data_IF_674383769380
#
_entry.id   IF_674383769380
#
_cell.length_a   1.000
_cell.length_b   1.000
_cell.length_c   1.000
_cell.angle_alpha   90.00
_cell.angle_beta   90.00
_cell.angle_gamma   90.00
#
_symmetry.space_group_name_H-M   'P 1'
#
loop_
_entity.id
_entity.type
_entity.pdbx_description
1 polymer ?
#
# COMPACT_ATOMS: atom_id res chain seq x y z
N UNK A 1 -2.29 38.64 -8.59
CA UNK A 1 -3.16 38.00 -9.56
C UNK A 1 -4.33 37.94 -8.49
N UNK A 2 -5.93 38.21 -8.85
CA UNK A 2 -6.64 37.86 -7.99
C UNK A 2 -7.14 36.81 -8.09
N UNK A 3 -7.32 35.91 -6.74
CA UNK A 3 -8.21 34.84 -6.59
C UNK A 3 -9.64 34.78 -7.64
N UNK A 4 -9.87 33.62 -8.41
CA UNK A 4 -10.96 33.69 -9.19
C UNK A 4 -12.61 33.83 -8.74
N UNK A 5 -13.10 34.56 -8.99
CA UNK A 5 -14.42 34.70 -7.74
C UNK A 5 -15.27 33.05 -8.18
N UNK A 6 -14.73 32.16 -8.86
CA UNK A 6 -15.63 30.82 -8.70
C UNK A 6 -15.09 30.25 -7.08
N UNK A 7 -13.60 30.57 -7.15
CA UNK A 7 -12.82 29.88 -6.16
C UNK A 7 -13.22 30.65 -4.64
N UNK A 8 -13.77 31.80 -4.90
CA UNK A 8 -14.39 32.79 -3.57
C UNK A 8 -15.30 32.07 -2.97
N UNK A 9 -16.28 32.00 -4.38
CA UNK A 9 -17.52 31.26 -3.72
C UNK A 9 -17.69 30.31 -3.21
N UNK A 10 -16.73 29.35 -3.32
CA UNK A 10 -16.46 27.88 -3.03
C UNK A 10 -16.49 27.87 -1.51
N UNK A 11 -15.01 28.92 -1.33
CA UNK A 11 -14.38 28.94 0.10
C UNK A 11 -15.21 29.47 1.06
N UNK A 12 -15.95 30.66 0.29
CA UNK A 12 -17.30 31.15 1.29
C UNK A 12 -18.09 30.15 1.72
N UNK A 13 -18.68 29.52 0.90
CA UNK A 13 -19.73 28.44 0.95
C UNK A 13 -19.76 27.04 2.10
N UNK A 14 -18.38 26.81 2.20
CA UNK A 14 -17.45 25.87 2.78
C UNK A 14 -16.75 26.23 4.15
N UNK A 15 -16.65 27.56 4.41
CA UNK A 15 -16.15 28.41 5.47
C UNK A 15 -15.89 27.88 7.17
N UNK A 16 -17.59 27.11 7.33
CA UNK A 16 -17.74 26.21 8.60
C UNK A 16 -16.97 24.97 8.72
N UNK A 17 -16.40 24.48 7.21
CA UNK A 17 -15.73 23.09 7.19
C UNK A 17 -14.49 23.21 6.65
N UNK A 18 -13.50 24.51 6.63
CA UNK A 18 -12.28 24.53 5.77
C UNK A 18 -11.56 24.94 6.96
N UNK A 19 -10.38 23.94 7.42
CA UNK A 19 -9.27 24.73 8.28
C UNK A 19 -8.20 25.14 7.45
N UNK A 20 -7.95 24.92 6.13
CA UNK A 20 -6.96 25.62 5.72
C UNK A 20 -7.18 25.63 3.93
N UNK A 21 -6.79 26.52 3.46
CA UNK A 21 -6.93 26.54 2.15
C UNK A 21 -5.75 26.74 1.26
N UNK A 22 -5.01 26.18 -0.12
CA UNK A 22 -4.80 26.52 -0.63
C UNK A 22 -5.05 26.82 -2.28
N UNK A 23 -4.49 28.03 -2.87
CA UNK A 23 -4.49 28.30 -3.98
C UNK A 23 -3.55 28.51 -4.81
N UNK A 24 -3.51 27.12 -5.77
CA UNK A 24 -2.24 27.11 -6.67
C UNK A 24 -2.44 27.53 -7.96
N UNK A 25 -1.68 28.36 -8.66
CA UNK A 25 -2.01 28.74 -9.87
C UNK A 25 -1.01 27.39 -10.84
N UNK A 26 -1.76 26.68 -11.84
CA UNK A 26 -0.97 25.99 -12.88
C UNK A 26 -1.06 25.94 -14.13
N UNK A 27 -0.20 26.12 -14.80
CA UNK A 27 -0.12 26.28 -16.47
C UNK A 27 -0.32 25.26 -17.01
N UNK A 28 0.28 24.06 -17.03
CA UNK A 28 -0.36 22.85 -17.70
C UNK A 28 -1.64 22.46 -18.05
N UNK A 29 -2.67 23.64 -18.11
CA UNK A 29 -4.17 22.56 -17.96
C UNK A 29 -4.16 21.09 -18.08
N UNK A 30 -3.87 20.95 -19.50
CA UNK A 30 -4.24 19.41 -20.18
C UNK A 30 -3.56 18.53 -19.88
N UNK A 31 -2.16 18.27 -19.29
CA UNK A 31 -1.59 17.36 -18.11
C UNK A 31 -2.03 17.57 -16.94
N UNK A 32 -2.65 18.55 -16.53
CA UNK A 32 -3.26 18.48 -15.16
C UNK A 32 -4.51 17.63 -15.35
N UNK A 33 -5.34 18.05 -16.09
CA UNK A 33 -6.68 17.38 -16.81
C UNK A 33 -6.39 15.81 -16.79
N UNK A 34 -5.42 15.45 -17.49
CA UNK A 34 -5.05 14.03 -17.68
C UNK A 34 -4.51 13.33 -16.00
N UNK A 35 -3.66 13.59 -16.09
CA UNK A 35 -3.18 13.15 -14.54
C UNK A 35 -4.43 13.18 -13.48
N UNK A 36 -5.51 14.05 -13.42
CA UNK A 36 -6.87 14.17 -12.85
C UNK A 36 -7.78 12.63 -13.32
N UNK A 37 -7.92 12.56 -14.29
CA UNK A 37 -8.64 11.10 -15.21
C UNK A 37 -7.57 9.91 -14.84
N UNK A 38 -6.56 9.56 -15.09
CA UNK A 38 -5.52 8.44 -14.68
C UNK A 38 -5.72 8.33 -13.15
N UNK A 39 -5.79 9.35 -12.09
CA UNK A 39 -6.22 9.01 -10.52
C UNK A 39 -7.22 8.77 -10.78
N UNK A 40 -8.65 9.08 -11.28
CA UNK A 40 -9.70 8.80 -11.44
C UNK A 40 -9.84 7.12 -11.48
N UNK A 41 -9.02 6.45 -12.33
CA UNK A 41 -9.13 5.20 -12.76
C UNK A 41 -8.44 3.76 -12.28
N UNK A 42 -7.49 5.05 -10.69
CA UNK A 42 -7.38 3.91 -10.20
C UNK A 42 -7.40 4.32 -8.42
N UNK A 43 -8.54 4.25 -8.26
CA UNK A 43 -9.18 5.24 -6.97
C UNK A 43 -8.67 4.25 -5.84
N UNK A 44 -8.14 3.00 -5.83
CA UNK A 44 -7.49 2.19 -4.72
C UNK A 44 -5.75 2.95 -4.89
N UNK A 45 -5.67 3.79 -4.97
CA UNK A 45 -4.55 4.64 -4.70
C UNK A 45 -4.70 5.05 -2.97
N UNK A 46 -5.80 5.65 -3.04
CA UNK A 46 -6.19 6.48 -1.73
C UNK A 46 -5.88 5.75 -0.59
N UNK A 47 -5.53 4.39 -0.63
CA UNK A 47 -6.00 3.31 0.53
C UNK A 47 -5.41 3.39 1.47
N UNK A 48 -3.75 3.73 1.36
CA UNK A 48 -3.04 3.99 2.31
C UNK A 48 -2.72 5.84 2.83
N UNK A 49 -3.36 6.74 2.04
CA UNK A 49 -3.59 7.91 2.94
C UNK A 49 -4.18 8.05 4.03
N UNK A 50 -3.61 7.92 4.90
CA UNK A 50 -3.84 8.50 6.28
C UNK A 50 -4.76 8.95 6.64
N UNK A 51 -4.62 10.33 6.15
CA UNK A 51 -5.54 11.64 6.93
C UNK A 51 -6.61 12.44 5.69
N UNK A 52 -6.92 11.39 4.46
CA UNK A 52 -7.33 11.79 3.72
C UNK A 52 -8.99 10.45 3.41
N UNK A 53 -9.84 10.81 3.78
CA UNK A 53 -11.54 10.08 4.07
C UNK A 53 -12.16 10.35 2.26
N UNK A 54 -11.66 11.63 1.92
CA UNK A 54 -12.93 12.10 1.12
C UNK A 54 -11.70 13.08 -0.41
N UNK A 55 -12.29 12.69 -1.68
CA UNK A 55 -11.30 13.79 -2.63
C UNK A 55 -12.45 14.00 -3.68
N UNK A 56 -12.43 15.35 -3.60
CA UNK A 56 -13.49 15.49 -4.73
C UNK A 56 -13.02 16.82 -5.91
N UNK A 57 -13.23 15.93 -7.07
CA UNK A 57 -12.31 16.54 -8.42
C UNK A 57 -13.81 17.30 -9.42
N UNK A 58 -13.84 18.78 -9.15
CA UNK A 58 -14.36 19.64 -9.43
C UNK A 58 -14.11 19.30 -11.42
N UNK A 59 -14.44 18.31 -11.67
CA UNK A 59 -14.32 18.70 -13.23
C UNK A 59 -15.91 18.04 -13.67
N UNK A 60 -15.72 18.73 -15.39
CA UNK A 60 -16.97 18.22 -16.06
C UNK A 60 -16.80 16.77 -16.16
N UNK A 61 -17.51 15.81 -16.35
CA UNK A 61 -18.49 15.52 -15.17
C UNK A 61 -17.31 15.59 -13.55
N UNK A 62 -18.41 16.26 -12.78
CA UNK A 62 -17.51 16.22 -11.58
C UNK A 62 -17.73 14.60 -10.67
N UNK A 63 -15.99 14.57 -9.82
CA UNK A 63 -16.47 12.88 -9.37
C UNK A 63 -15.77 13.24 -8.46
N UNK A 64 -16.57 12.75 -7.21
CA UNK A 64 -16.21 12.12 -6.05
C UNK A 64 -15.66 11.10 -5.58
N UNK A 65 -14.62 10.47 -5.02
CA UNK A 65 -14.02 9.55 -4.51
C UNK A 65 -13.11 9.89 -3.71
N UNK A 66 -13.88 8.47 -2.65
CA UNK A 66 -13.97 8.72 -0.82
C UNK A 66 -13.20 6.97 -0.74
N UNK A 67 -12.91 7.28 0.35
CA UNK A 67 -12.64 5.88 1.22
C UNK A 67 -13.15 6.06 2.35
N UNK A 68 -14.14 4.79 2.73
CA UNK A 68 -14.60 4.76 4.15
C UNK A 68 -14.22 3.05 4.96
N UNK A 69 -14.39 3.05 5.96
CA UNK A 69 -13.81 1.48 6.93
C UNK A 69 -15.65 0.94 6.84
N UNK A 70 -15.48 -0.08 6.59
CA UNK A 70 -16.51 -0.96 7.00
C UNK A 70 -16.38 -1.03 8.37
N UNK A 71 -17.15 -0.86 9.25
CA UNK A 71 -17.44 -1.36 10.93
C UNK A 71 -17.60 -2.95 11.04
N UNK A 72 -18.39 -3.35 10.36
CA UNK A 72 -18.84 -4.67 10.46
C UNK A 72 -17.71 -6.05 9.76
N UNK A 73 -17.11 -5.85 8.99
CA UNK A 73 -16.40 -6.55 8.40
C UNK A 73 -14.55 -5.96 8.08
N UNK A 74 -14.31 -4.86 8.88
CA UNK A 74 -13.12 -4.48 8.64
C UNK A 74 -13.00 -4.16 6.93
N UNK A 75 -13.19 -4.44 6.43
CA UNK A 75 -13.12 -4.42 5.05
C UNK A 75 -12.69 -2.56 4.57
N UNK A 76 -11.81 -1.96 3.64
CA UNK A 76 -11.82 -0.52 3.14
C UNK A 76 -12.66 -0.59 2.05
N UNK A 77 -13.88 0.47 1.87
CA UNK A 77 -14.52 -0.15 0.57
C UNK A 77 -13.83 1.32 0.14
N UNK A 78 -13.29 1.53 -1.22
CA UNK A 78 -13.46 2.91 -2.55
C UNK A 78 -14.73 3.04 -2.75
N UNK A 79 -15.17 3.98 -2.92
CA UNK A 79 -15.87 4.76 -3.87
C UNK A 79 -15.84 5.46 -4.99
N UNK A 80 -16.79 5.70 -6.06
CA UNK A 80 -16.80 6.48 -6.93
C UNK A 80 -18.41 6.98 -7.13
N UNK A 81 -18.64 8.52 -6.74
CA UNK A 81 -19.83 8.57 -6.86
C UNK A 81 -20.85 8.17 -6.18
N UNK A 82 -20.94 7.67 -4.88
CA UNK A 82 -21.11 6.57 -4.26
C UNK A 82 -21.62 5.38 -4.32
N UNK A 83 -21.33 4.79 -5.55
CA UNK A 83 -21.19 3.35 -6.03
C UNK A 83 -20.01 2.61 -4.90
N UNK A 84 -19.70 1.36 -5.12
CA UNK A 84 -18.26 0.88 -4.49
C UNK A 84 -17.84 0.34 -5.81
N UNK A 85 -16.75 1.05 -6.15
CA UNK A 85 -15.71 0.86 -6.57
C UNK A 85 -15.03 -0.78 -6.45
N UNK A 86 -14.12 -1.02 -5.70
CA UNK A 86 -13.82 -1.39 -4.93
C UNK A 86 -13.83 -1.80 -3.22
N UNK A 87 -13.30 -3.28 -2.91
CA UNK A 87 -13.01 -3.42 -1.54
C UNK A 87 -11.78 -4.24 -0.83
N UNK A 88 -11.58 -4.04 -0.10
CA UNK A 88 -10.05 -4.25 0.24
C UNK A 88 -9.82 -4.74 1.58
N UNK A 89 -9.13 -5.75 2.45
CA UNK A 89 -9.29 -6.41 3.47
C UNK A 89 -7.32 -5.15 3.53
N UNK A 90 -7.16 -4.47 4.55
CA UNK A 90 -5.97 -4.29 4.76
C UNK A 90 -4.94 -4.18 6.00
N UNK A 91 -3.75 -4.89 5.99
CA UNK A 91 -3.24 -5.01 7.32
C UNK A 91 -2.30 -4.13 7.76
N UNK A 92 -2.19 -3.59 8.99
CA UNK A 92 -1.11 -3.13 9.26
C UNK A 92 -0.40 -3.44 10.02
N UNK A 93 0.92 -3.47 9.93
CA UNK A 93 2.31 -4.14 10.82
C UNK A 93 2.90 -2.52 11.16
N UNK A 94 3.34 -3.12 12.16
CA UNK A 94 4.70 -2.06 13.08
C UNK A 94 5.51 -3.08 13.28
N UNK A 95 7.06 -2.26 12.28
CA UNK A 95 8.03 -3.27 12.34
C UNK A 95 9.16 -2.62 13.39
N UNK A 96 9.50 -3.35 14.67
CA UNK A 96 10.32 -2.54 15.15
C UNK A 96 11.78 -3.34 14.82
N UNK A 97 12.68 -1.87 14.08
CA UNK A 97 13.97 -1.33 13.53
C UNK A 97 15.28 -2.46 14.08
N UNK A 98 15.81 -3.58 14.40
CA UNK A 98 17.26 -3.98 14.62
C UNK A 98 18.41 -2.84 14.73
N UNK A 99 19.05 -2.67 15.85
CA UNK A 99 19.98 -1.61 15.98
C UNK A 99 21.03 -1.57 14.76
N UNK A 100 21.41 -2.88 14.16
CA UNK A 100 22.48 -2.88 13.43
C UNK A 100 21.81 -2.46 12.14
N UNK A 101 20.60 -1.83 11.83
CA UNK A 101 19.75 -1.24 10.55
C UNK A 101 20.16 0.32 11.11
N UNK A 102 19.63 -0.16 12.12
CA UNK A 102 19.84 2.18 12.81
C UNK A 102 20.84 2.52 12.35
N UNK A 103 21.96 1.89 12.58
CA UNK A 103 23.66 1.83 13.09
C UNK A 103 23.67 2.29 10.99
N UNK A 104 23.62 1.16 10.74
CA UNK A 104 23.76 1.41 8.96
C UNK A 104 23.09 2.69 8.19
N UNK A 105 22.08 2.66 9.02
CA UNK A 105 20.98 3.71 8.14
C UNK A 105 21.69 5.11 8.44
N UNK A 106 21.73 5.21 9.49
CA UNK A 106 22.28 6.98 10.02
C UNK A 106 23.72 6.94 9.30
N UNK A 107 24.36 6.13 8.50
CA UNK A 107 25.90 6.42 7.76
C UNK A 107 25.37 6.66 6.49
N UNK A 108 24.14 5.52 6.17
CA UNK A 108 23.73 6.20 4.81
C UNK A 108 23.36 7.28 4.25
N UNK A 109 24.27 8.04 3.19
CA UNK A 109 24.16 9.52 2.90
C UNK A 109 23.09 10.08 1.74
N UNK A 110 22.68 8.56 0.85
CA UNK A 110 21.69 8.43 -0.04
C UNK A 110 20.13 8.66 0.74
N UNK A 111 20.39 7.83 1.75
CA UNK A 111 18.61 8.17 2.70
C UNK A 111 18.36 9.08 3.29
N UNK A 112 17.17 9.77 2.81
CA UNK A 112 16.93 11.34 3.14
C UNK A 112 16.57 10.78 4.78
N UNK A 113 17.11 12.30 5.53
CA UNK A 113 17.24 12.64 6.85
C UNK A 113 15.94 12.23 7.79
N UNK A 114 14.85 12.29 7.35
CA UNK A 114 13.80 11.87 7.82
C UNK A 114 13.96 10.06 8.13
N UNK A 115 14.43 9.29 7.40
CA UNK A 115 14.36 8.07 7.57
C UNK A 115 15.80 7.53 8.29
N UNK A 116 17.18 8.42 8.29
CA UNK A 116 18.63 8.15 8.70
C UNK A 116 18.29 8.63 10.29
N UNK A 117 17.31 9.44 11.08
CA UNK A 117 16.99 9.93 12.17
C UNK A 117 15.47 8.83 12.56
N UNK A 118 15.12 7.85 12.25
CA UNK A 118 14.06 6.98 12.50
C UNK A 118 14.43 6.59 13.64
N UNK A 119 13.72 6.51 14.57
CA UNK A 119 14.22 5.86 15.91
C UNK A 119 13.91 4.66 16.50
N UNK A 120 12.80 4.08 16.13
CA UNK A 120 12.43 2.43 16.64
C UNK A 120 11.46 1.43 15.65
N UNK A 121 10.47 2.52 15.28
CA UNK A 121 9.47 1.22 14.49
C UNK A 121 8.70 2.28 12.87
N UNK A 122 8.26 1.46 11.88
CA UNK A 122 8.23 1.57 10.63
C UNK A 122 7.20 1.25 10.45
N UNK A 123 6.06 1.87 9.87
CA UNK A 123 4.89 1.08 9.43
C UNK A 123 4.84 0.42 7.90
N UNK A 124 4.60 -1.02 7.81
CA UNK A 124 4.28 -1.58 6.51
C UNK A 124 2.39 -1.42 6.48
N UNK A 125 2.21 -1.48 5.51
CA UNK A 125 0.69 -2.19 5.13
C UNK A 125 0.85 -3.21 3.97
N UNK A 126 -0.41 -4.28 3.75
CA UNK A 126 -1.07 -5.06 3.12
C UNK A 126 -2.13 -4.56 2.76
N UNK A 127 -2.62 -4.65 1.18
CA UNK A 127 -4.00 -4.39 1.18
C UNK A 127 -3.89 -5.39 -0.31
N UNK A 128 -5.12 -6.30 0.25
CA UNK A 128 -6.08 -7.00 -0.65
C UNK A 128 -7.24 -7.03 -0.77
N UNK A 129 -7.57 -7.82 -2.42
CA UNK A 129 -8.76 -7.31 -3.17
C UNK A 129 -9.81 -8.49 -2.53
N UNK A 130 -11.24 -7.59 -2.12
CA UNK A 130 -12.14 -8.42 -1.67
C UNK A 130 -13.72 -8.41 -2.58
N UNK A 131 -14.42 -9.21 -3.03
CA UNK A 131 -15.33 -9.21 -3.39
C UNK A 131 -16.58 -10.35 -2.78
N UNK A 132 -18.06 -10.32 -2.62
CA UNK A 132 -18.65 -10.63 -1.73
C UNK A 132 -19.06 -11.78 -2.30
N UNK A 133 -18.99 -12.42 -3.52
CA UNK A 133 -19.10 -13.41 -4.32
C UNK A 133 -17.84 -14.42 -3.98
N UNK A 134 -16.28 -13.79 -4.78
CA UNK A 134 -15.38 -14.26 -5.08
C UNK A 134 -14.70 -14.27 -3.81
N UNK A 135 -14.75 -13.76 -2.95
CA UNK A 135 -13.82 -13.50 -1.72
C UNK A 135 -12.55 -12.47 -1.98
N UNK A 136 -11.66 -13.34 -1.37
CA UNK A 136 -10.24 -12.52 -1.39
C UNK A 136 -9.63 -13.08 -3.20
N UNK A 137 -9.24 -11.80 -3.29
CA UNK A 137 -8.51 -11.95 -5.26
C UNK A 137 -7.30 -11.78 -5.11
N UNK A 138 -6.53 -13.01 -4.99
CA UNK A 138 -4.81 -12.33 -5.55
C UNK A 138 -5.07 -10.96 -6.70
N UNK A 139 -3.80 -10.00 -6.45
CA UNK A 139 -3.82 -9.34 -7.56
C UNK A 139 -3.21 -9.75 -9.02
N UNK A 140 -3.41 -9.27 -9.75
CA UNK A 140 -3.28 -9.39 -11.47
C UNK A 140 -1.88 -9.00 -11.23
N UNK A 141 -0.54 -9.24 -12.54
CA UNK A 141 0.58 -9.23 -12.15
C UNK A 141 1.16 -7.80 -12.65
N UNK A 142 0.01 -7.10 -13.73
CA UNK A 142 -0.32 -5.35 -13.59
C UNK A 142 -0.64 -4.24 -12.76
N UNK A 143 -1.13 -5.19 -12.00
CA UNK A 143 -1.90 -4.19 -10.56
C UNK A 143 -1.26 -4.49 -9.17
N UNK A 144 0.35 -4.86 -9.29
CA UNK A 144 1.33 -5.70 -8.00
C UNK A 144 2.40 -4.32 -8.08
N UNK A 145 1.36 -3.39 -8.19
CA UNK A 145 2.58 -2.28 -7.93
C UNK A 145 3.06 -1.59 -6.47
N UNK A 146 4.11 -1.30 -5.84
CA UNK A 146 4.80 -1.09 -4.76
C UNK A 146 3.75 0.45 -4.76
N UNK A 147 4.21 0.67 -3.04
CA UNK A 147 3.69 1.76 -2.71
C UNK A 147 4.48 2.35 -1.80
N UNK A 148 4.91 3.48 -1.74
CA UNK A 148 5.83 4.54 -0.83
C UNK A 148 4.85 5.72 -0.45
N UNK A 149 4.04 5.45 0.54
CA UNK A 149 2.91 6.61 0.90
C UNK A 149 1.83 6.68 -0.41
N UNK A 150 2.98 7.17 -2.17
CA UNK A 150 1.71 6.61 -3.38
C UNK A 150 2.31 6.08 -4.15
N UNK A 151 1.29 5.22 -5.10
CA UNK A 151 1.77 4.46 -5.84
C UNK A 151 3.07 4.67 -6.38
N UNK A 152 3.83 3.57 -7.02
CA UNK A 152 5.16 3.94 -7.90
C UNK A 152 5.05 2.95 -9.12
N UNK A 153 6.00 3.59 -10.23
CA UNK A 153 5.67 2.32 -11.34
C UNK A 153 6.53 1.04 -11.29
N UNK A 154 7.30 0.85 -10.11
CA UNK A 154 7.56 -0.42 -9.82
C UNK A 154 6.81 -1.58 -9.41
N UNK A 155 7.08 -3.05 -10.79
CA UNK A 155 5.87 -3.94 -10.60
C UNK A 155 6.69 -5.05 -10.71
N UNK A 156 7.48 -5.48 -11.40
CA UNK A 156 8.63 -6.16 -11.34
C UNK A 156 7.92 -7.28 -10.59
N UNK A 157 8.13 -7.04 -8.80
CA UNK A 157 7.80 -8.02 -8.07
C UNK A 157 6.32 -9.02 -7.85
N UNK A 158 5.68 -8.35 -8.31
CA UNK A 158 4.74 -9.32 -8.62
C UNK A 158 3.98 -10.28 -7.57
N UNK A 159 4.08 -9.35 -6.06
CA UNK A 159 3.34 -9.72 -4.88
C UNK A 159 1.87 -9.92 -5.61
N UNK A 160 1.52 -11.00 -4.94
CA UNK A 160 -0.08 -11.28 -4.83
C UNK A 160 -0.86 -9.99 -3.99
N UNK A 161 -0.67 -9.34 -3.47
CA UNK A 161 -0.90 -8.02 -2.50
C UNK A 161 -0.49 -6.86 -2.89
N UNK A 162 -1.27 -5.56 -2.38
CA UNK A 162 -0.52 -4.54 -2.17
C UNK A 162 0.28 -4.32 -1.41
N UNK A 163 1.59 -3.68 -1.39
CA UNK A 163 2.83 -3.07 -0.19
C UNK A 163 2.85 -1.91 -0.36
N UNK A 164 2.38 -1.20 0.72
CA UNK A 164 2.99 0.19 1.45
C UNK A 164 3.74 0.21 2.21
N UNK A 165 5.53 0.67 1.98
CA UNK A 165 6.08 0.67 2.97
C UNK A 165 6.88 2.06 2.45
N UNK A 166 7.92 2.15 3.53
CA UNK A 166 8.52 3.78 3.59
C UNK A 166 10.28 3.22 2.36
N UNK A 167 9.65 2.76 1.06
CA UNK A 167 10.56 2.21 0.24
C UNK A 167 11.47 3.61 -0.24
N UNK A 168 12.85 3.66 -0.51
CA UNK A 168 13.64 4.48 -0.99
C UNK A 168 12.99 3.88 -2.62
N UNK A 169 13.11 4.90 -3.24
CA UNK A 169 13.05 4.50 -4.96
C UNK A 169 13.66 6.36 -5.63
N UNK A 170 14.23 5.97 -6.88
CA UNK A 170 14.53 6.95 -7.45
C UNK A 170 13.88 8.48 -7.40
N UNK A 171 13.77 9.33 -7.99
CA UNK A 171 13.51 10.55 -7.98
C UNK A 171 12.44 10.34 -8.64
N UNK A 172 12.29 9.92 -9.74
CA UNK A 172 10.74 9.81 -10.57
C UNK A 172 9.87 9.12 -10.15
N UNK A 173 10.52 7.58 -8.96
CA UNK A 173 9.66 6.29 -8.13
C UNK A 173 9.28 5.20 -9.54
N UNK A 174 10.33 5.21 -10.55
CA UNK A 174 10.45 4.40 -11.27
C UNK A 174 11.09 3.12 -10.74
N UNK A 175 12.04 3.12 -9.65
CA UNK A 175 13.01 2.30 -9.52
C UNK A 175 12.72 2.37 -8.46
N UNK A 176 13.48 1.18 -7.61
CA UNK A 176 14.02 0.74 -6.06
C UNK A 176 15.67 0.89 -5.89
N UNK A 177 15.90 1.69 -4.98
CA UNK A 177 17.36 1.29 -4.50
C UNK A 177 17.69 0.03 -4.09
N UNK A 178 17.57 -0.85 -5.00
CA UNK A 178 18.07 -2.56 -4.98
C UNK A 178 19.15 -2.87 -3.95
N UNK A 179 20.06 -2.24 -3.67
CA UNK A 179 21.47 -1.85 -3.17
C UNK A 179 21.43 -1.22 -1.54
N UNK A 180 20.07 -0.63 -1.18
CA UNK A 180 20.37 -0.24 -0.22
C UNK A 180 19.62 -1.03 0.95
N UNK A 181 20.57 -0.95 1.90
CA UNK A 181 20.02 -1.93 3.35
C UNK A 181 18.57 -1.89 3.53
N UNK A 182 18.38 -0.67 3.73
CA UNK A 182 16.79 -0.88 4.22
C UNK A 182 15.85 -0.87 3.41
N UNK A 183 15.99 -1.16 2.35
CA UNK A 183 15.07 -1.54 1.17
C UNK A 183 14.84 -3.22 1.32
N UNK A 184 16.71 -3.75 1.49
CA UNK A 184 16.93 -5.14 1.48
C UNK A 184 15.96 -5.51 2.74
N UNK A 185 16.46 -5.09 4.01
CA UNK A 185 15.28 -5.35 5.20
C UNK A 185 14.17 -5.24 5.06
N UNK A 186 13.56 -4.36 4.35
CA UNK A 186 11.50 -3.60 3.84
C UNK A 186 11.31 -5.37 3.47
N UNK A 187 11.81 -5.90 2.48
CA UNK A 187 11.86 -6.86 1.53
C UNK A 187 12.31 -8.28 2.52
N UNK A 188 12.97 -8.33 3.36
CA UNK A 188 13.17 -10.00 4.52
C UNK A 188 11.95 -9.70 5.20
N UNK A 189 11.27 -8.21 5.50
CA UNK A 189 10.29 -8.28 6.26
C UNK A 189 8.41 -8.79 5.45
N UNK A 190 8.61 -8.15 4.20
CA UNK A 190 7.44 -8.68 3.61
C UNK A 190 7.16 -9.79 3.28
N UNK A 191 8.06 -10.74 3.14
CA UNK A 191 7.99 -12.39 3.86
C UNK A 191 7.34 -12.78 4.68
N UNK A 192 8.15 -12.69 5.70
CA UNK A 192 7.78 -12.96 7.03
C UNK A 192 5.92 -12.54 7.55
N UNK A 193 6.01 -11.20 7.22
CA UNK A 193 5.00 -10.74 7.46
C UNK A 193 3.76 -11.33 6.72
N UNK A 194 3.89 -11.13 5.12
CA UNK A 194 3.04 -12.36 4.26
C UNK A 194 2.04 -13.76 4.81
N UNK A 195 3.44 -13.88 5.50
CA UNK A 195 3.24 -15.49 6.49
C UNK A 195 2.47 -15.57 7.67
N UNK A 196 2.78 -14.36 8.13
CA UNK A 196 1.68 -13.72 9.28
C UNK A 196 0.38 -13.30 9.05
N UNK A 197 0.40 -12.65 8.32
CA UNK A 197 -1.17 -12.40 7.87
C UNK A 197 -2.02 -13.41 6.97
N UNK A 198 -1.63 -14.37 6.51
CA UNK A 198 -2.02 -15.70 5.59
C UNK A 198 -2.61 -16.69 7.24
N UNK A 199 -1.81 -16.54 8.12
CA UNK A 199 -1.84 -17.30 9.65
C UNK A 199 -3.00 -16.53 9.96
N UNK A 200 -3.10 -14.97 10.54
CA UNK A 200 -4.17 -14.93 10.79
C UNK A 200 -5.56 -14.71 10.05
N UNK A 201 -5.60 -14.61 8.87
CA UNK A 201 -6.80 -14.38 7.91
C UNK A 201 -7.31 -16.04 7.59
N UNK A 202 -6.46 -16.91 7.78
CA UNK A 202 -6.91 -18.16 7.91
C UNK A 202 -7.83 -18.93 8.80
N UNK A 203 -7.47 -18.07 10.14
CA UNK A 203 -8.45 -18.13 11.59
C UNK A 203 -9.87 -17.58 11.83
N UNK A 204 -9.97 -16.64 10.13
CA UNK A 204 -11.11 -16.12 10.41
C UNK A 204 -11.69 -16.69 9.50
N UNK A 205 -13.41 -16.89 10.06
CA UNK A 205 -14.20 -17.97 9.04
C UNK A 205 -15.06 -16.96 8.09
N UNK A 206 -14.64 -15.85 7.90
CA UNK A 206 -14.77 -15.05 6.37
C UNK A 206 -13.92 -15.46 5.78
N UNK A 207 -13.06 -15.54 5.61
CA UNK A 207 -11.89 -15.23 4.61
C UNK A 207 -11.09 -16.53 4.58
N UNK A 208 -10.81 -17.83 5.74
CA UNK A 208 -10.63 -18.66 5.72
C UNK A 208 -9.39 -19.80 4.85
N UNK A 209 -9.92 -20.50 3.96
CA UNK A 209 -9.13 -20.72 2.96
C UNK A 209 -8.85 -19.65 1.85
N UNK A 210 -9.35 -19.00 1.51
CA UNK A 210 -8.79 -18.23 0.54
C UNK A 210 -7.23 -17.11 1.00
N UNK A 211 -7.11 -16.82 2.15
CA UNK A 211 -6.01 -16.63 2.47
C UNK A 211 -4.87 -17.18 1.68
N UNK A 212 -5.25 -18.80 1.24
CA UNK A 212 -3.90 -19.49 0.85
C UNK A 212 -3.81 -19.03 -0.53
N UNK A 213 -4.46 -18.07 -1.41
CA UNK A 213 -4.48 -17.35 -2.71
C UNK A 213 -3.26 -16.17 -2.37
N UNK A 214 -2.76 -15.72 -1.01
CA UNK A 214 -2.09 -14.80 -0.70
C UNK A 214 -0.59 -15.35 -0.38
N UNK A 215 -0.35 -17.05 -0.79
CA UNK A 215 0.99 -16.90 -0.81
C UNK A 215 2.00 -16.55 -1.66
N UNK A 216 2.89 -16.22 -1.39
CA UNK A 216 3.92 -15.39 -2.37
C UNK A 216 4.82 -16.64 -3.35
N UNK A 217 5.25 -15.92 -4.81
CA UNK A 217 5.97 -17.20 -5.35
C UNK A 217 7.34 -16.15 -4.82
N UNK A 218 8.14 -16.98 -4.69
CA UNK A 218 9.36 -17.01 -4.62
C UNK A 218 9.78 -15.83 -6.21
N UNK A 219 10.90 -14.99 -5.53
CA UNK A 219 11.03 -14.34 -6.93
C UNK A 219 12.44 -14.70 -7.55
N UNK A 220 12.44 -14.37 -9.11
CA UNK A 220 12.95 -14.79 -9.97
C UNK A 220 14.04 -13.61 -10.61
N UNK A 221 14.12 -12.81 -10.02
CA UNK A 221 15.12 -11.23 -10.51
C UNK A 221 16.13 -11.47 -10.89
N UNK A 222 16.65 -11.73 -11.83
CA UNK A 222 18.29 -11.94 -12.52
C UNK A 222 19.08 -10.68 -11.48
N UNK A 223 20.07 -10.61 -10.69
CA UNK A 223 21.14 -10.21 -9.85
C UNK A 223 20.34 -9.22 -9.00
N UNK A 224 19.58 -9.62 -8.46
CA UNK A 224 18.71 -8.34 -7.57
C UNK A 224 18.72 -8.48 -6.17
N UNK A 225 19.29 -8.01 -5.38
CA UNK A 225 19.46 -8.26 -4.10
C UNK A 225 17.97 -7.83 -3.02
N UNK A 226 16.86 -7.29 -3.54
CA UNK A 226 16.20 -7.39 -3.05
C UNK A 226 15.38 -8.80 -3.38
N UNK A 227 15.10 -8.95 -4.62
CA UNK A 227 14.76 -10.62 -4.32
C UNK A 227 15.37 -11.76 -3.89
N UNK A 228 16.60 -11.58 -3.54
CA UNK A 228 17.55 -12.45 -2.65
C UNK A 228 17.43 -12.32 -1.47
N UNK A 229 16.75 -10.91 -0.67
CA UNK A 229 16.69 -10.85 0.35
C UNK A 229 15.21 -11.51 0.80
N UNK A 230 14.16 -11.46 0.37
CA UNK A 230 13.00 -11.87 0.15
C UNK A 230 12.92 -13.25 0.11
N UNK A 231 13.80 -13.86 -0.81
CA UNK A 231 12.90 -15.38 -1.15
C UNK A 231 14.56 -16.20 0.19
N UNK A 232 15.55 -15.52 0.93
CA UNK A 232 16.34 -16.28 2.05
C UNK A 232 14.86 -16.15 3.42
N UNK A 233 14.21 -15.10 3.50
CA UNK A 233 13.33 -14.70 4.28
C UNK A 233 11.94 -15.77 3.92
N UNK A 234 11.37 -15.74 2.90
CA UNK A 234 10.27 -16.36 2.34
C UNK A 234 10.80 -17.98 2.89
N UNK A 235 12.01 -18.54 2.76
CA UNK A 235 12.23 -20.30 2.88
C UNK A 235 12.10 -20.15 4.31
N UNK A 236 12.69 -19.16 5.09
CA UNK A 236 12.82 -19.65 6.44
C UNK A 236 11.02 -19.13 7.44
N UNK A 237 10.38 -18.41 6.44
CA UNK A 237 9.31 -17.86 7.27
C UNK A 237 8.09 -19.15 6.46
N UNK A 238 8.04 -19.73 5.40
CA UNK A 238 7.23 -20.68 5.37
C UNK A 238 7.50 -22.01 5.69
N UNK A 239 8.74 -22.21 6.27
CA UNK A 239 8.21 -23.43 7.51
C UNK A 239 8.63 -23.24 8.77
N UNK A 240 9.17 -21.86 9.00
CA UNK A 240 8.88 -21.79 10.90
C UNK A 240 7.18 -20.87 11.29
N UNK A 241 6.42 -20.38 9.91
CA UNK A 241 5.34 -19.66 10.35
C UNK A 241 4.08 -21.27 10.66
N UNK A 242 3.78 -21.49 11.40
CA UNK A 242 2.44 -22.27 11.55
C UNK A 242 1.08 -21.46 10.99
N UNK A 243 0.85 -21.83 9.89
CA UNK A 243 -0.12 -21.22 8.95
C UNK A 243 -1.31 -22.36 8.15
N UNK A 244 -1.08 -23.45 8.21
CA UNK A 244 -1.75 -24.53 7.34
C UNK A 244 -2.70 -25.26 8.37
N UNK A 245 -4.20 -25.41 8.24
CA UNK A 245 -4.87 -25.51 8.55
C UNK A 245 -5.68 -26.67 8.23
N UNK A 246 -5.56 -27.72 9.64
CA UNK A 246 -6.05 -28.75 9.40
C UNK A 246 -7.56 -29.09 9.45
N UNK A 247 -8.18 -30.24 9.26
CA UNK A 247 -9.71 -30.61 9.77
C UNK A 247 -10.02 -30.11 11.42
N UNK A 248 -9.04 -30.38 12.03
CA UNK A 248 -9.16 -30.11 13.62
C UNK A 248 -9.18 -28.44 13.96
N UNK A 249 -9.05 -27.74 12.75
CA UNK A 249 -8.96 -26.56 13.02
C UNK A 249 -7.61 -25.84 13.39
N UNK A 250 -6.71 -26.82 13.71
CA UNK A 250 -5.17 -26.21 13.89
C UNK A 250 -4.21 -25.72 13.02
N UNK A 251 -3.29 -25.48 13.54
CA UNK A 251 -2.53 -24.88 12.43
C UNK A 251 -1.29 -25.69 12.64
N UNK A 252 -0.96 -26.03 11.47
CA UNK A 252 0.51 -26.53 11.36
C UNK A 252 1.86 -26.04 10.55
N UNK A 253 2.68 -26.24 10.67
CA UNK A 253 3.83 -25.50 9.69
C UNK A 253 4.20 -26.64 8.80
N UNK A 254 4.84 -26.22 7.40
CA UNK A 254 5.03 -27.23 5.94
C UNK A 254 6.39 -27.88 7.21
N UNK A 255 5.92 -29.16 6.83
CA UNK A 255 7.02 -29.93 6.33
C UNK A 255 8.29 -30.28 5.51
#
# INVERSE_FOLDING_TARGET
>A
QQIPKLILNFINSKQKQIHVAYAILLNNHGEIYSAIQQLKQQPYMFLFLRNISRLTFLTDPTDIISVARDVSHGLKKVYINKNIDSQWIIKRFDLDIPDDILEKLAEDTKAPDKLRFIKTKVEMFFATKYKDADGIEKLREQDSILFSYLPTKISEYKFPVLINANFLTNVNREQIHTDSIWNQWLFAKIADQMFQWIKELVKDNKFRFQAYRLIPWKLNLIDNLLSKRFNDSFAVAIKQCNFILNRKNQLLKVS
#
